data_IF_265637399149
#
_entry.id   IF_265637399149
#
_cell.length_a   1.000
_cell.length_b   1.000
_cell.length_c   1.000
_cell.angle_alpha   90.00
_cell.angle_beta   90.00
_cell.angle_gamma   90.00
#
_symmetry.space_group_name_H-M   'P 1'
#
loop_
_entity.id
_entity.type
_entity.pdbx_description
1 polymer ?
#
# COMPACT_ATOMS: atom_id res chain seq x y z
N UNK A 1 11.41 -81.10 -21.65
CA UNK A 1 11.09 -80.06 -20.75
C UNK A 1 12.04 -78.74 -21.52
N UNK A 2 10.89 -77.91 -22.05
CA UNK A 2 11.14 -77.40 -22.65
C UNK A 2 12.27 -75.63 -22.33
N UNK A 3 13.54 -75.86 -22.74
CA UNK A 3 14.20 -74.38 -22.36
C UNK A 3 13.61 -72.50 -22.87
N UNK A 4 12.65 -72.77 -23.54
CA UNK A 4 11.81 -71.62 -24.09
C UNK A 4 11.19 -71.24 -23.18
N UNK A 5 10.65 -72.01 -21.74
CA UNK A 5 9.60 -71.12 -20.83
C UNK A 5 10.25 -70.52 -19.14
N UNK A 6 12.05 -70.51 -19.33
CA UNK A 6 12.37 -70.52 -18.74
C UNK A 6 13.26 -69.23 -18.32
N UNK A 7 13.33 -68.38 -20.14
CA UNK A 7 13.55 -67.30 -20.15
C UNK A 7 12.53 -66.35 -20.36
N UNK A 8 11.28 -66.61 -20.51
CA UNK A 8 10.19 -66.16 -20.38
C UNK A 8 9.54 -65.35 -18.85
N UNK A 9 9.79 -66.18 -18.74
CA UNK A 9 9.78 -65.46 -16.99
C UNK A 9 10.77 -64.68 -16.77
N UNK A 10 12.24 -64.98 -16.69
CA UNK A 10 13.05 -63.93 -16.21
C UNK A 10 13.05 -62.26 -16.64
N UNK A 11 12.44 -62.35 -17.88
CA UNK A 11 12.37 -61.14 -18.89
C UNK A 11 11.73 -60.07 -18.37
N UNK A 12 10.36 -61.11 -18.03
CA UNK A 12 9.17 -60.24 -16.95
C UNK A 12 9.36 -59.79 -15.74
N UNK A 13 10.30 -60.62 -15.38
CA UNK A 13 10.99 -60.10 -13.78
C UNK A 13 11.44 -58.64 -13.74
N UNK A 14 12.63 -58.52 -14.89
CA UNK A 14 13.25 -57.38 -15.31
C UNK A 14 12.33 -56.31 -15.62
N UNK A 15 11.19 -56.49 -16.22
CA UNK A 15 10.64 -55.37 -16.41
C UNK A 15 9.50 -55.18 -15.35
N UNK A 16 9.33 -55.84 -14.76
CA UNK A 16 8.72 -55.14 -13.22
C UNK A 16 9.50 -54.78 -12.22
N UNK A 17 10.63 -54.90 -12.50
CA UNK A 17 11.52 -54.30 -11.24
C UNK A 17 11.97 -53.09 -12.11
N UNK A 18 11.88 -52.76 -13.11
CA UNK A 18 12.49 -51.63 -14.04
C UNK A 18 11.35 -50.80 -13.82
N UNK A 19 10.48 -50.64 -13.86
CA UNK A 19 9.21 -49.73 -13.86
C UNK A 19 8.62 -49.45 -12.50
N UNK A 20 9.24 -50.06 -11.35
CA UNK A 20 8.75 -49.86 -10.22
C UNK A 20 9.59 -49.20 -9.34
N UNK A 21 10.97 -48.30 -9.91
CA UNK A 21 11.80 -47.54 -9.38
C UNK A 21 11.69 -46.25 -9.87
N UNK A 22 10.86 -45.35 -10.88
CA UNK A 22 10.43 -44.25 -10.93
C UNK A 22 9.78 -43.37 -10.35
N UNK A 23 8.58 -44.65 -9.05
CA UNK A 23 7.42 -43.84 -8.32
C UNK A 23 8.49 -43.63 -6.98
N UNK A 24 8.94 -42.08 -6.75
CA UNK A 24 9.85 -41.80 -5.91
C UNK A 24 10.54 -40.59 -5.89
N UNK A 25 10.34 -39.39 -5.92
CA UNK A 25 10.94 -38.08 -5.99
C UNK A 25 9.58 -37.15 -7.05
N UNK A 26 8.54 -37.12 -7.01
CA UNK A 26 7.68 -36.15 -7.39
C UNK A 26 8.19 -35.03 -6.20
N UNK A 27 8.89 -34.33 -6.09
CA UNK A 27 9.35 -33.13 -4.95
C UNK A 27 8.11 -32.24 -5.74
N UNK A 28 6.99 -32.19 -4.39
CA UNK A 28 6.02 -31.54 -4.93
C UNK A 28 6.56 -29.97 -4.35
N UNK A 29 7.03 -29.44 -5.82
CA UNK A 29 7.77 -28.07 -5.82
C UNK A 29 6.44 -27.38 -5.52
N UNK A 30 6.24 -26.96 -4.12
CA UNK A 30 5.61 -25.98 -3.48
C UNK A 30 4.60 -25.03 -4.88
N UNK A 31 3.54 -25.13 -4.93
CA UNK A 31 2.99 -24.23 -5.67
C UNK A 31 3.52 -22.66 -5.45
N UNK A 32 4.24 -22.16 -6.12
CA UNK A 32 4.58 -20.79 -6.13
C UNK A 32 3.20 -19.82 -5.72
N UNK A 33 3.43 -19.20 -4.36
CA UNK A 33 2.40 -18.37 -4.08
C UNK A 33 2.23 -16.97 -4.87
N UNK A 34 1.85 -16.80 -5.97
CA UNK A 34 1.88 -15.71 -7.41
C UNK A 34 0.66 -14.59 -5.52
N UNK A 35 1.17 -13.06 -5.84
CA UNK A 35 0.57 -12.15 -5.07
C UNK A 35 0.83 -10.89 -6.24
N UNK A 36 -0.50 -10.30 -6.05
CA UNK A 36 -0.68 -9.05 -7.18
C UNK A 36 -0.69 -7.52 -6.04
N UNK A 37 0.61 -6.87 -6.46
CA UNK A 37 0.82 -5.82 -5.45
C UNK A 37 0.57 -4.86 -6.24
N UNK A 38 -0.51 -3.50 -5.99
CA UNK A 38 -1.28 -2.25 -6.98
C UNK A 38 -0.46 -1.83 -5.97
N UNK A 39 -0.29 -0.28 -6.62
CA UNK A 39 -0.78 1.40 -6.36
C UNK A 39 -0.57 2.46 -7.10
N UNK A 40 -0.59 3.33 -7.13
CA UNK A 40 -0.94 4.97 -8.24
C UNK A 40 0.41 5.59 -7.98
N UNK A 41 1.44 5.04 -7.18
CA UNK A 41 2.51 5.76 -6.89
C UNK A 41 3.42 6.01 -8.30
N UNK A 42 4.21 7.00 -8.44
CA UNK A 42 4.63 6.64 -9.81
C UNK A 42 6.09 6.90 -9.51
N UNK A 43 7.10 6.44 -10.28
CA UNK A 43 8.96 6.86 -9.64
C UNK A 43 9.25 7.99 -9.51
N UNK A 44 8.64 9.32 -9.54
CA UNK A 44 9.08 10.68 -9.42
C UNK A 44 9.22 10.61 -8.20
N UNK A 45 8.14 10.21 -7.19
CA UNK A 45 8.10 10.51 -5.95
C UNK A 45 9.31 9.55 -5.21
N UNK A 46 10.57 10.49 -4.86
CA UNK A 46 12.01 9.70 -4.59
C UNK A 46 11.56 9.48 -2.87
N UNK A 47 10.32 10.16 -2.08
CA UNK A 47 10.38 9.37 -0.57
C UNK A 47 9.63 8.55 -0.75
N UNK A 48 8.20 7.96 -1.53
CA UNK A 48 7.56 6.98 -1.50
C UNK A 48 7.65 6.00 -2.22
N UNK A 49 8.76 6.33 -2.84
CA UNK A 49 8.22 5.25 -4.42
C UNK A 49 9.41 3.84 -3.71
N UNK A 50 10.75 4.67 -3.69
CA UNK A 50 11.85 3.52 -3.40
C UNK A 50 11.15 2.15 -2.25
N UNK A 51 10.91 2.70 -0.90
CA UNK A 51 10.45 1.61 0.25
C UNK A 51 8.91 1.07 0.08
N UNK A 52 8.30 1.53 -1.35
CA UNK A 52 6.94 1.18 -1.92
C UNK A 52 7.56 -0.41 -2.76
N UNK A 53 8.29 0.12 -3.72
CA UNK A 53 9.36 -0.83 -4.29
C UNK A 53 10.10 -1.86 -3.57
N UNK A 54 10.71 -1.50 -2.79
CA UNK A 54 11.50 -2.28 -2.06
C UNK A 54 10.86 -3.72 -1.29
N UNK A 55 9.54 -3.34 -1.11
CA UNK A 55 8.75 -4.53 -0.01
C UNK A 55 8.34 -5.92 -1.25
N UNK A 56 8.10 -5.84 -2.56
CA UNK A 56 8.12 -6.87 -3.32
C UNK A 56 9.26 -7.72 -3.55
N UNK A 57 10.15 -6.34 -3.66
CA UNK A 57 11.74 -6.75 -3.92
C UNK A 57 12.41 -7.30 -3.11
N UNK A 58 12.58 -7.17 -1.65
CA UNK A 58 12.37 -8.00 -0.37
C UNK A 58 11.77 -9.50 -0.48
N UNK A 59 10.64 -9.36 -0.84
CA UNK A 59 10.00 -10.63 -0.79
C UNK A 59 10.52 -11.68 -2.05
N UNK A 60 10.32 -11.32 -3.48
CA UNK A 60 10.92 -12.12 -4.48
C UNK A 60 12.59 -12.14 -4.61
N UNK A 61 13.21 -11.67 -3.59
CA UNK A 61 14.18 -12.04 -3.38
C UNK A 61 14.45 -12.87 -2.21
N UNK A 62 13.55 -13.28 -1.02
CA UNK A 62 13.87 -13.72 -0.04
C UNK A 62 12.78 -14.77 -0.13
N UNK A 63 12.10 -15.23 -0.68
CA UNK A 63 11.00 -16.09 -1.08
C UNK A 63 11.28 -16.92 -1.53
N UNK A 64 12.33 -17.72 -1.88
CA UNK A 64 13.07 -18.37 -2.24
C UNK A 64 12.34 -19.13 -3.57
N UNK A 65 11.60 -18.84 -4.19
CA UNK A 65 10.57 -19.08 -4.78
C UNK A 65 9.15 -20.26 -4.62
N UNK A 66 9.40 -19.70 -3.08
CA UNK A 66 7.79 -20.30 -2.46
C UNK A 66 6.34 -18.43 -2.67
N UNK A 67 7.31 -17.96 -3.10
CA UNK A 67 6.19 -16.56 -3.18
C UNK A 67 6.86 -15.56 -3.82
N UNK A 68 5.92 -15.34 -4.81
CA UNK A 68 6.07 -14.51 -5.89
C UNK A 68 5.21 -12.75 -6.23
N UNK A 69 5.47 -11.94 -5.56
CA UNK A 69 4.70 -10.33 -5.59
C UNK A 69 5.30 -10.18 -7.20
N UNK A 70 3.92 -9.57 -7.88
CA UNK A 70 3.84 -8.75 -9.32
C UNK A 70 3.46 -7.69 -8.62
N UNK A 71 4.51 -6.77 -9.10
CA UNK A 71 4.17 -5.13 -8.89
C UNK A 71 3.78 -4.31 -10.02
N UNK A 72 2.37 -3.61 -9.56
CA UNK A 72 1.77 -2.91 -10.59
C UNK A 72 2.21 -1.44 -9.87
N UNK A 73 2.85 -0.41 -10.24
CA UNK A 73 2.93 0.59 -9.73
C UNK A 73 2.41 1.51 -10.92
N UNK A 74 2.23 2.97 -10.86
CA UNK A 74 1.45 4.44 -11.26
C UNK A 74 -0.03 4.13 -11.77
N UNK A 75 -0.69 2.90 -11.31
CA UNK A 75 -1.61 3.02 -11.73
C UNK A 75 -2.50 2.18 -12.87
N UNK A 76 -1.01 1.34 -13.28
CA UNK A 76 -1.35 0.62 -14.79
C UNK A 76 -1.86 -0.86 -14.28
N UNK A 77 -2.59 -1.17 -13.01
CA UNK A 77 -3.40 -2.21 -13.16
C UNK A 77 -4.69 -1.63 -12.11
N UNK A 78 -4.70 -0.41 -11.68
CA UNK A 78 -5.77 0.07 -10.74
C UNK A 78 -5.36 1.46 -10.46
N UNK A 79 -6.18 2.29 -10.44
CA UNK A 79 -6.61 3.47 -10.12
C UNK A 79 -6.66 3.75 -9.00
N UNK A 80 -6.36 4.88 -8.44
CA UNK A 80 -6.61 5.29 -6.83
C UNK A 80 -7.89 4.82 -6.55
N UNK A 81 -8.99 5.34 -6.89
CA UNK A 81 -10.45 4.87 -6.44
C UNK A 81 -10.90 3.12 -6.92
N UNK A 82 -9.90 2.88 -7.75
CA UNK A 82 -10.02 1.64 -7.82
C UNK A 82 -9.54 0.25 -6.71
N UNK A 83 -8.74 0.76 -6.04
CA UNK A 83 -7.59 0.22 -5.44
C UNK A 83 -8.62 -0.95 -3.94
N UNK A 84 -8.99 -0.24 -3.33
CA UNK A 84 -9.60 -0.87 -2.39
C UNK A 84 -10.85 -1.75 -2.55
N UNK A 85 -11.79 -1.54 -3.50
CA UNK A 85 -12.95 -2.11 -4.23
C UNK A 85 -11.77 -3.36 -4.75
N UNK A 86 -10.77 -3.32 -5.51
CA UNK A 86 -9.57 -4.33 -5.74
C UNK A 86 -9.39 -5.24 -5.27
N UNK A 87 -8.92 -4.93 -3.84
CA UNK A 87 -8.41 -5.56 -2.64
C UNK A 87 -9.60 -6.38 -2.06
N UNK A 88 -10.78 -5.82 -2.12
CA UNK A 88 -11.94 -6.12 -1.51
C UNK A 88 -12.66 -7.55 -2.64
N UNK A 89 -12.14 -7.02 -3.56
CA UNK A 89 -12.74 -8.15 -4.97
C UNK A 89 -11.88 -9.07 -4.78
N UNK A 90 -10.54 -9.30 -5.10
CA UNK A 90 -9.29 -10.03 -5.05
C UNK A 90 -8.97 -9.83 -6.50
N UNK A 91 -9.01 -8.57 -6.83
CA UNK A 91 -8.30 -8.11 -8.19
C UNK A 91 -6.73 -8.03 -8.11
N UNK A 92 -6.35 -7.40 -6.67
CA UNK A 92 -5.23 -6.96 -6.00
C UNK A 92 -4.70 -7.90 -5.04
N UNK A 93 -3.64 -8.26 -4.39
CA UNK A 93 -3.62 -9.28 -3.31
C UNK A 93 -3.41 -8.22 -1.78
N UNK A 94 -2.44 -7.42 -2.32
CA UNK A 94 -2.24 -6.04 -1.60
C UNK A 94 -1.86 -5.05 -3.09
N UNK A 95 -2.31 -3.77 -1.24
CA UNK A 95 -2.61 -2.41 -2.02
C UNK A 95 -1.28 -1.42 -1.09
N UNK A 96 -1.43 -0.14 -1.94
CA UNK A 96 -0.70 0.55 -1.02
C UNK A 96 -2.12 1.73 -1.79
N UNK A 97 -2.19 2.57 -0.47
CA UNK A 97 -3.40 3.28 -0.90
C UNK A 97 -3.41 4.51 0.36
N UNK A 98 -3.48 5.36 0.13
CA UNK A 98 -4.29 6.83 1.45
C UNK A 98 -5.41 6.30 1.89
N UNK A 99 -4.98 6.42 3.24
CA UNK A 99 -6.19 6.09 4.33
C UNK A 99 -7.24 6.82 4.13
N UNK A 100 -6.75 8.35 3.88
CA UNK A 100 -7.93 9.62 3.75
C UNK A 100 -9.04 8.63 1.98
N UNK A 101 -8.53 7.82 1.49
CA UNK A 101 -9.37 7.79 0.27
C UNK A 101 -10.09 6.60 1.05
N UNK A 102 -9.50 5.36 1.57
CA UNK A 102 -10.48 5.03 2.39
C UNK A 102 -11.38 4.93 3.37
N UNK A 103 -11.38 6.09 4.26
CA UNK A 103 -11.85 6.16 5.28
C UNK A 103 -13.88 6.01 5.03
N UNK A 104 -14.00 6.41 4.15
CA UNK A 104 -15.56 6.24 3.94
C UNK A 104 -15.56 4.88 3.92
N UNK A 105 -15.16 3.41 3.64
CA UNK A 105 -15.18 2.31 4.39
C UNK A 105 -14.63 1.87 5.28
N UNK A 106 -13.62 2.25 5.74
CA UNK A 106 -12.55 1.91 6.97
C UNK A 106 -12.71 3.23 7.79
N UNK A 107 -13.62 3.50 8.23
CA UNK A 107 -13.97 4.57 9.40
C UNK A 107 -12.36 4.72 10.51
N UNK A 108 -11.97 3.49 10.65
CA UNK A 108 -10.88 3.69 11.97
C UNK A 108 -9.61 4.20 11.38
N UNK A 109 -9.60 4.15 10.27
CA UNK A 109 -8.38 4.90 9.89
C UNK A 109 -8.20 6.40 9.21
N UNK A 110 -9.10 6.97 9.50
CA UNK A 110 -8.84 8.22 10.45
C UNK A 110 -8.48 8.70 11.46
N UNK A 111 -7.64 7.77 12.02
CA UNK A 111 -6.78 7.97 13.70
C UNK A 111 -5.72 8.93 12.92
N UNK A 112 -5.45 8.02 11.62
CA UNK A 112 -3.67 8.86 11.22
C UNK A 112 -4.08 10.42 11.04
N UNK A 113 -5.27 11.00 10.46
CA UNK A 113 -5.38 12.17 9.79
C UNK A 113 -5.67 12.84 10.48
N UNK A 114 -5.77 12.49 11.94
CA UNK A 114 -6.10 13.66 13.34
C UNK A 114 -5.05 14.57 13.61
N UNK A 115 -5.63 15.79 13.51
CA UNK A 115 -4.70 16.96 13.87
C UNK A 115 -3.97 17.01 14.92
N UNK A 116 -2.57 16.98 15.20
CA UNK A 116 -1.67 17.13 16.57
C UNK A 116 -1.77 16.10 17.45
N UNK A 117 -2.13 14.93 16.74
CA UNK A 117 -2.03 13.79 17.71
C UNK A 117 -0.68 13.25 18.67
N UNK A 118 -0.03 13.77 17.85
CA UNK A 118 1.79 13.16 18.48
C UNK A 118 2.44 14.59 18.21
N UNK A 119 3.17 14.94 19.22
CA UNK A 119 3.89 16.13 19.78
C UNK A 119 5.13 16.02 18.84
N UNK A 120 5.66 15.16 17.89
CA UNK A 120 7.27 14.71 16.80
C UNK A 120 6.68 13.57 16.27
N UNK A 121 7.71 13.35 15.32
CA UNK A 121 7.61 12.36 14.55
C UNK A 121 7.88 11.13 15.05
N UNK A 122 9.14 11.10 15.85
CA UNK A 122 9.29 9.96 16.57
C UNK A 122 8.43 9.03 17.40
N UNK A 123 7.71 9.57 17.95
CA UNK A 123 6.50 9.69 19.32
C UNK A 123 5.38 9.23 17.95
N UNK A 124 4.95 9.63 16.70
CA UNK A 124 4.16 9.35 15.88
C UNK A 124 4.59 7.29 15.41
N UNK A 125 5.79 7.59 14.77
CA UNK A 125 6.45 6.00 14.33
C UNK A 125 6.24 4.70 15.86
N UNK A 126 6.58 5.69 16.62
CA UNK A 126 6.95 4.56 17.86
C UNK A 126 4.98 4.36 18.23
N UNK A 127 4.43 4.69 18.25
CA UNK A 127 2.90 4.37 18.26
C UNK A 127 2.04 3.71 17.26
N UNK A 128 2.63 4.19 15.78
CA UNK A 128 2.18 3.78 14.77
C UNK A 128 3.01 2.03 14.19
N UNK A 129 4.11 1.86 15.08
CA UNK A 129 4.81 0.57 14.60
C UNK A 129 4.02 -0.49 14.38
N UNK A 130 4.31 -1.68 13.39
CA UNK A 130 3.80 -2.80 13.46
C UNK A 130 3.88 -3.45 15.26
N UNK A 131 2.68 -4.10 15.70
CA UNK A 131 2.61 -4.66 16.80
C UNK A 131 2.39 -3.56 17.90
N UNK A 132 2.60 -2.20 17.86
CA UNK A 132 1.75 -1.55 18.76
C UNK A 132 0.26 -1.93 19.04
N UNK A 133 -0.49 -1.11 20.23
CA UNK A 133 -1.64 -1.55 20.92
C UNK A 133 -2.23 -0.71 19.35
N UNK A 134 -2.31 0.61 19.28
CA UNK A 134 -2.90 1.40 18.00
C UNK A 134 -3.02 0.16 16.34
N UNK A 135 -1.90 -0.46 15.89
CA UNK A 135 -2.00 -1.06 15.05
C UNK A 135 -2.57 -2.35 15.42
N UNK A 136 -2.43 -2.91 16.26
CA UNK A 136 -3.67 -4.28 16.92
C UNK A 136 -5.05 -3.33 16.38
N UNK A 137 -5.67 -2.63 17.21
CA UNK A 137 -6.79 -2.16 17.20
C UNK A 137 -6.97 -2.06 15.64
N UNK A 138 -6.65 -1.07 14.76
CA UNK A 138 -6.84 -1.38 13.66
C UNK A 138 -6.68 -2.18 12.78
N UNK A 139 -5.98 -3.23 12.69
CA UNK A 139 -5.95 -4.71 12.48
C UNK A 139 -7.48 -5.91 12.63
N UNK A 140 -7.64 -5.35 14.20
CA UNK A 140 -8.94 -5.64 14.75
C UNK A 140 -10.16 -5.30 13.87
N UNK A 141 -10.42 -4.11 13.52
CA UNK A 141 -11.33 -3.18 12.67
C UNK A 141 -11.12 -3.74 11.32
N UNK A 142 -10.00 -3.77 11.01
CA UNK A 142 -9.95 -4.52 9.16
C UNK A 142 -10.31 -5.81 8.96
N UNK A 143 -9.96 -6.64 10.04
CA UNK A 143 -10.32 -8.19 10.17
C UNK A 143 -11.78 -8.61 10.12
N UNK A 144 -12.39 -7.78 10.29
CA UNK A 144 -14.34 -7.34 9.97
C UNK A 144 -14.85 -7.74 8.74
N UNK A 145 -13.50 -7.28 7.72
CA UNK A 145 -13.44 -7.00 6.14
C UNK A 145 -12.66 -8.00 5.56
N UNK A 146 -12.01 -8.72 6.25
CA UNK A 146 -11.43 -9.46 5.21
C UNK A 146 -9.66 -8.71 5.14
N UNK A 147 -9.63 -7.73 6.05
CA UNK A 147 -8.56 -7.22 5.61
C UNK A 147 -7.59 -7.29 6.97
N UNK A 148 -6.01 -7.15 6.44
CA UNK A 148 -4.73 -6.59 7.36
C UNK A 148 -3.99 -5.42 6.66
N UNK A 149 -3.97 -4.67 7.43
CA UNK A 149 -2.67 -3.69 7.34
C UNK A 149 -1.55 -4.25 7.75
N UNK A 150 -0.90 -4.66 6.77
CA UNK A 150 0.72 -5.02 6.64
C UNK A 150 1.90 -3.96 7.38
N UNK A 151 1.70 -2.53 6.86
CA UNK A 151 2.39 -1.82 7.49
C UNK A 151 1.88 -0.14 7.29
N UNK A 152 2.35 0.54 7.75
CA UNK A 152 1.83 1.57 7.50
C UNK A 152 3.00 2.73 7.29
N UNK A 153 3.20 3.72 5.67
CA UNK A 153 4.42 4.53 6.26
C UNK A 153 3.87 6.07 6.59
N UNK A 154 4.88 6.54 7.45
CA UNK A 154 4.50 7.64 7.74
C UNK A 154 4.35 8.86 6.88
N UNK A 155 3.45 9.41 6.51
CA UNK A 155 3.39 11.04 6.44
C UNK A 155 4.21 11.60 7.58
N UNK A 156 5.02 12.24 7.18
CA UNK A 156 5.97 13.62 7.94
C UNK A 156 4.76 14.87 8.16
N UNK A 157 4.96 15.94 9.07
CA UNK A 157 4.21 16.27 8.92
C UNK A 157 3.62 17.59 8.06
N UNK A 158 2.49 17.70 7.83
CA UNK A 158 1.84 18.48 7.04
C UNK A 158 1.69 19.44 7.33
N UNK A 159 2.00 20.29 6.58
CA UNK A 159 2.62 21.54 6.67
C UNK A 159 1.55 23.01 5.50
N UNK A 160 1.36 24.38 6.44
CA UNK A 160 0.26 25.12 5.85
C UNK A 160 1.47 26.01 5.15
N UNK A 161 1.27 25.83 3.41
CA UNK A 161 2.19 26.17 2.65
C UNK A 161 1.35 27.46 1.83
N UNK A 162 1.83 28.75 2.13
CA UNK A 162 1.36 29.94 1.82
C UNK A 162 2.38 31.24 1.03
N UNK A 163 1.82 32.29 0.49
CA UNK A 163 2.59 33.09 -0.02
C UNK A 163 2.82 34.03 0.93
N UNK A 164 2.17 34.53 2.17
CA UNK A 164 2.47 35.31 2.90
C UNK A 164 2.23 34.46 4.05
N UNK A 165 3.28 34.94 4.70
CA UNK A 165 3.52 34.61 6.19
C UNK A 165 2.09 34.53 7.22
N UNK A 166 2.27 33.11 7.73
CA UNK A 166 0.52 33.34 8.96
C UNK A 166 1.50 32.93 10.22
N UNK A 167 1.16 33.82 10.91
CA UNK A 167 1.71 33.54 12.53
C UNK A 167 0.69 34.02 13.54
N UNK A 168 -1.00 34.07 13.04
CA UNK A 168 -2.03 33.90 14.05
C UNK A 168 -2.54 33.11 12.90
N UNK A 169 -4.09 32.29 13.88
CA UNK A 169 -4.78 31.80 13.03
C UNK A 169 -5.69 32.85 12.31
N UNK A 170 -5.91 34.12 12.79
CA UNK A 170 -6.61 34.98 12.33
C UNK A 170 -6.18 35.54 10.72
N UNK A 171 -4.91 35.30 10.94
CA UNK A 171 -3.82 35.38 9.20
C UNK A 171 -4.67 34.89 7.93
N UNK A 172 -5.27 33.41 8.29
CA UNK A 172 -5.97 32.72 7.32
C UNK A 172 -7.26 32.81 6.98
N UNK A 173 -8.19 34.15 7.22
CA UNK A 173 -9.30 34.27 7.08
C UNK A 173 -9.50 34.71 5.78
N UNK A 174 -10.23 34.30 4.71
CA UNK A 174 -10.82 34.39 3.96
C UNK A 174 -9.97 33.85 2.95
N UNK A 175 -8.69 32.95 3.47
CA UNK A 175 -7.48 32.48 2.24
C UNK A 175 -8.13 31.39 1.75
N UNK A 176 -8.19 31.06 0.47
CA UNK A 176 -8.55 29.59 -0.08
C UNK A 176 -7.54 28.94 0.36
N UNK A 177 -7.62 27.54 1.05
CA UNK A 177 -6.34 26.94 0.89
C UNK A 177 -6.57 25.51 0.43
N UNK A 178 -5.91 25.46 -0.31
CA UNK A 178 -5.88 23.83 -1.11
C UNK A 178 -5.89 22.60 -0.56
N UNK A 179 -6.66 21.43 0.32
CA UNK A 179 -6.49 20.07 0.80
C UNK A 179 -6.88 19.45 0.15
N UNK A 180 -6.61 18.18 0.34
CA UNK A 180 -6.37 16.82 -0.39
C UNK A 180 -7.74 15.42 0.36
N UNK A 181 -7.83 16.31 1.67
CA UNK A 181 -8.87 15.33 2.42
C UNK A 181 -10.41 16.34 3.15
N UNK A 182 -11.04 14.91 4.26
CA UNK A 182 -11.63 15.80 4.36
C UNK A 182 -11.49 16.28 6.07
N UNK A 183 -10.82 15.71 6.94
CA UNK A 183 -9.91 16.46 7.78
C UNK A 183 -9.22 17.40 7.56
N UNK A 184 -8.79 17.19 6.65
CA UNK A 184 -7.70 19.10 6.37
C UNK A 184 -8.73 19.94 5.64
N UNK A 185 -9.51 19.47 5.35
CA UNK A 185 -10.75 20.40 5.03
C UNK A 185 -11.70 20.86 5.97
N UNK A 186 -11.70 20.44 7.11
CA UNK A 186 -12.01 20.95 8.40
C UNK A 186 -11.56 21.66 9.20
N UNK A 187 -9.91 21.12 9.47
CA UNK A 187 -9.12 22.17 10.00
C UNK A 187 -9.11 23.28 9.13
N UNK A 188 -8.66 23.74 8.29
CA UNK A 188 -8.82 24.25 7.63
C UNK A 188 -9.59 25.42 7.52
N UNK A 189 -11.17 24.74 7.75
CA UNK A 189 -12.50 25.71 7.75
C UNK A 189 -12.69 25.76 9.44
N UNK A 190 -12.19 25.39 10.36
CA UNK A 190 -12.19 25.67 11.89
C UNK A 190 -11.07 26.62 12.05
N UNK A 191 -9.47 27.39 11.39
CA UNK A 191 -8.66 27.97 11.09
C UNK A 191 -9.59 29.41 10.45
N UNK A 192 -10.33 29.23 9.99
CA UNK A 192 -10.98 30.43 9.50
C UNK A 192 -10.72 30.80 7.95
N UNK A 193 -10.05 29.88 7.27
CA UNK A 193 -9.90 29.71 5.49
C UNK A 193 -11.23 28.69 4.87
N UNK A 194 -11.28 29.03 3.86
CA UNK A 194 -11.69 28.51 2.76
C UNK A 194 -11.29 27.35 2.00
N UNK A 195 -11.61 26.16 2.25
CA UNK A 195 -10.81 24.47 2.07
C UNK A 195 -10.95 24.44 0.48
N UNK A 196 -10.18 24.54 -0.08
CA UNK A 196 -10.84 23.77 -1.83
C UNK A 196 -10.18 22.60 -2.29
N UNK A 197 -10.62 21.36 -2.79
CA UNK A 197 -10.53 19.93 -2.67
C UNK A 197 -10.21 20.27 -3.86
N UNK A 198 -9.03 19.34 -4.02
CA UNK A 198 -8.27 18.94 -5.36
C UNK A 198 -7.04 17.66 -5.39
N UNK A 199 -7.29 17.21 -6.08
CA UNK A 199 -5.74 16.00 -6.35
C UNK A 199 -4.61 17.09 -6.87
N UNK A 200 -3.40 16.20 -5.69
CA UNK A 200 -1.96 16.48 -5.90
C UNK A 200 -1.73 17.14 -7.64
N UNK A 201 -2.33 16.24 -8.22
CA UNK A 201 -1.79 16.69 -9.84
C UNK A 201 -2.41 17.82 -9.99
N UNK A 202 -2.87 18.54 -9.61
CA UNK A 202 -3.95 19.94 -10.32
C UNK A 202 -3.07 20.50 -9.15
N UNK A 203 -2.57 20.51 -8.08
CA UNK A 203 -1.66 21.57 -6.83
C UNK A 203 -0.89 22.45 -7.76
N UNK A 204 -0.19 22.56 -8.76
CA UNK A 204 0.98 23.13 -9.26
C UNK A 204 -0.07 24.28 -10.25
N UNK A 205 -0.87 23.90 -11.38
CA UNK A 205 -1.79 24.97 -11.98
C UNK A 205 -2.69 25.76 -10.88
N UNK A 206 -3.36 25.04 -10.02
CA UNK A 206 -4.52 25.74 -9.49
C UNK A 206 -3.12 26.57 -8.32
N UNK A 207 -2.30 26.77 -7.79
CA UNK A 207 -0.88 27.71 -7.45
C UNK A 207 -0.54 29.12 -8.38
N UNK A 208 -0.32 28.15 -9.55
CA UNK A 208 -0.22 29.45 -10.58
C UNK A 208 -1.03 29.69 -11.38
N UNK A 209 -2.17 29.55 -11.20
CA UNK A 209 -3.32 30.35 -11.72
C UNK A 209 -4.04 31.17 -10.98
N UNK A 210 -3.67 31.16 -9.95
CA UNK A 210 -4.11 31.64 -7.95
C UNK A 210 -5.39 31.24 -8.10
N UNK A 211 -5.87 30.30 -8.46
CA UNK A 211 -7.38 29.75 -7.89
C UNK A 211 -7.67 29.45 -6.36
N UNK A 212 -5.70 28.78 -5.72
CA UNK A 212 -5.35 28.42 -4.56
C UNK A 212 -4.54 29.90 -3.73
N UNK A 213 -5.03 30.18 -2.53
CA UNK A 213 -3.68 31.27 -1.89
C UNK A 213 -2.71 30.15 -1.24
N UNK A 214 -2.83 29.17 -0.76
CA UNK A 214 -2.20 27.78 -0.51
C UNK A 214 -2.38 26.58 -0.45
N UNK A 215 -1.79 25.38 0.39
CA UNK A 215 -2.16 24.12 0.34
C UNK A 215 -1.56 23.73 1.77
N UNK A 216 -2.50 22.92 2.47
CA UNK A 216 -1.85 21.86 3.54
C UNK A 216 -1.66 20.52 2.67
N UNK A 217 -0.26 20.00 2.31
CA UNK A 217 0.57 18.83 2.37
C UNK A 217 1.69 19.17 3.16
N UNK A 218 2.62 17.33 2.68
CA UNK A 218 4.15 17.50 3.46
C UNK A 218 4.95 18.41 2.36
N UNK A 219 6.07 18.03 2.60
CA UNK A 219 7.22 18.78 1.47
C UNK A 219 7.38 18.03 0.30
N UNK A 220 7.17 16.95 0.34
CA UNK A 220 7.64 16.36 -1.40
C UNK A 220 6.33 16.62 -2.14
N UNK A 221 5.02 16.36 -2.04
CA UNK A 221 4.33 17.19 -2.87
C UNK A 221 4.65 18.40 -3.46
N UNK A 222 4.97 19.14 -2.51
CA UNK A 222 5.86 20.62 -3.45
C UNK A 222 7.34 20.68 -4.27
N UNK A 223 8.18 19.81 -4.03
CA UNK A 223 9.39 19.94 -4.56
C UNK A 223 9.33 18.83 -5.83
N UNK A 224 8.53 17.55 -5.76
CA UNK A 224 8.48 16.75 -7.05
C UNK A 224 7.78 17.39 -7.82
#
# INVERSE_FOLDING_TARGET
MSWKRLGFAFLVLLFVCGTLTTIGQQQAMAKELKLIFAHYIPPAYKDLFPPIQGFPDYINEHGKGKVRVEHFHSGTLLKSEELLPGLMQGTADIIFQLDSAMMGTLPILGIFELPLLYPDVETSHEKLKIGSPLHKLINQELAKKDIIAIATLPAVFEYLWTKKPIRKPDDLKGLRIRVAGRVEAAVVKALGAAPTTTSSAELYEALQRGTVDGTVCYQSTIIS
#
